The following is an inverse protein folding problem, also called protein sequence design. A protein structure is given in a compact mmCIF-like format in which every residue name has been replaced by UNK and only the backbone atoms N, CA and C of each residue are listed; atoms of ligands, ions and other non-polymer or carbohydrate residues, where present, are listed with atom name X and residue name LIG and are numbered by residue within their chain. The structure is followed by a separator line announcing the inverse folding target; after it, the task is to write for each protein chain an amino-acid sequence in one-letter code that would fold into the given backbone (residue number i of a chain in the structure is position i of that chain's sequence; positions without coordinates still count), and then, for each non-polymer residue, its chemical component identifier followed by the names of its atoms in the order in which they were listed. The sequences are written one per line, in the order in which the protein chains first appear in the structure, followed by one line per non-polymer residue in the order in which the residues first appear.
data_IF_485718851146
#
_entry.id   IF_485718851146
#
_cell.length_a   1.000
_cell.length_b   1.000
_cell.length_c   1.000
_cell.angle_alpha   90.00
_cell.angle_beta   90.00
_cell.angle_gamma   90.00
#
_symmetry.space_group_name_H-M   'P 1'
#
loop_
_entity.id
_entity.type
_entity.pdbx_description
1 polymer ?
#
# COMPACT_ATOMS: atom_id res chain seq x y z
N UNK A 1 4.90 45.42 18.48
CA UNK A 1 5.80 45.05 19.33
C UNK A 1 6.35 43.73 19.15
N UNK A 2 7.74 43.58 18.70
CA UNK A 2 8.55 43.15 18.55
C UNK A 2 8.45 41.35 18.52
N UNK A 3 9.00 40.68 17.79
CA UNK A 3 9.88 39.70 16.72
C UNK A 3 10.70 39.19 17.40
N UNK A 4 10.97 38.10 18.24
CA UNK A 4 12.18 37.44 18.81
C UNK A 4 12.15 35.60 17.99
N UNK A 5 13.11 36.50 16.60
CA UNK A 5 13.89 35.06 15.63
C UNK A 5 15.14 34.37 17.03
N UNK A 6 14.85 33.30 17.07
CA UNK A 6 15.87 32.22 17.87
C UNK A 6 16.43 31.54 16.29
N UNK A 7 17.62 32.02 16.46
CA UNK A 7 18.68 31.26 15.50
C UNK A 7 19.61 30.01 15.96
N UNK A 8 18.85 29.11 15.72
CA UNK A 8 19.50 27.41 16.02
C UNK A 8 20.58 27.25 15.41
N UNK A 9 22.33 26.91 16.52
CA UNK A 9 23.42 26.99 16.54
C UNK A 9 23.40 25.29 15.74
N UNK A 10 24.55 25.25 14.71
CA UNK A 10 24.84 24.19 13.89
C UNK A 10 26.12 23.34 14.43
N UNK A 11 25.85 21.98 14.89
CA UNK A 11 26.85 21.26 15.09
C UNK A 11 27.20 20.29 14.03
N UNK A 12 28.87 21.23 13.99
CA UNK A 12 29.78 20.68 13.01
C UNK A 12 30.45 19.22 13.15
N UNK A 13 30.25 18.16 13.19
CA UNK A 13 30.73 17.27 13.84
C UNK A 13 31.93 16.38 12.60
N UNK A 14 33.33 16.36 13.04
CA UNK A 14 34.66 16.15 12.20
C UNK A 14 34.66 14.44 12.45
N UNK A 15 33.99 14.08 11.59
CA UNK A 15 34.35 12.20 11.50
C UNK A 15 35.71 11.98 11.20
N UNK A 16 36.61 11.26 12.25
CA UNK A 16 37.52 10.65 12.22
C UNK A 16 37.59 9.29 11.35
N UNK A 17 38.23 9.45 10.33
CA UNK A 17 38.03 7.76 9.54
C UNK A 17 39.05 7.02 9.83
N UNK A 18 38.33 5.81 10.29
CA UNK A 18 38.77 4.49 10.10
C UNK A 18 39.42 4.11 9.02
N UNK A 19 40.81 3.52 8.96
CA UNK A 19 41.26 2.90 7.52
C UNK A 19 41.22 1.10 8.12
N UNK A 20 39.96 0.45 7.43
CA UNK A 20 40.43 -1.05 8.03
C UNK A 20 40.98 -1.50 6.75
N UNK A 21 42.20 -2.29 7.15
CA UNK A 21 42.71 -2.72 6.15
C UNK A 21 42.34 -4.18 5.96
N UNK A 22 41.35 -4.96 4.85
CA UNK A 22 40.99 -6.05 4.23
C UNK A 22 42.23 -6.89 3.66
N UNK A 23 42.31 -8.32 4.32
CA UNK A 23 43.70 -9.21 3.59
C UNK A 23 43.02 -9.55 2.90
N UNK A 24 43.83 -9.67 1.38
CA UNK A 24 43.53 -10.01 -0.03
C UNK A 24 43.71 -11.96 0.44
N UNK A 25 42.62 -12.51 -0.14
CA UNK A 25 43.03 -13.73 -0.10
C UNK A 25 42.83 -14.40 -1.67
N UNK A 26 43.86 -15.02 -2.35
CA UNK A 26 44.31 -15.97 -3.43
C UNK A 26 42.88 -16.69 -3.42
N UNK A 27 42.60 -16.89 -4.63
CA UNK A 27 41.61 -18.54 -5.25
C UNK A 27 42.66 -19.23 -5.84
N UNK A 28 42.82 -20.61 -5.42
CA UNK A 28 43.94 -21.71 -6.11
C UNK A 28 42.58 -22.65 -6.69
N UNK A 29 42.14 -22.38 -7.53
CA UNK A 29 42.20 -23.54 -8.56
C UNK A 29 41.30 -24.56 -8.52
N UNK A 30 40.70 -25.13 -9.35
CA UNK A 30 40.18 -25.86 -10.08
C UNK A 30 38.63 -27.21 -9.96
N UNK A 31 37.84 -26.77 -10.61
CA UNK A 31 37.27 -28.05 -11.18
C UNK A 31 35.73 -28.02 -11.26
N UNK A 32 35.49 -28.26 -12.40
CA UNK A 32 34.70 -28.99 -13.53
C UNK A 32 33.30 -28.01 -13.51
N UNK A 33 32.69 -28.24 -14.79
CA UNK A 33 31.99 -27.23 -15.87
C UNK A 33 30.17 -28.08 -15.03
N UNK A 34 29.31 -27.55 -14.33
CA UNK A 34 28.18 -27.69 -14.16
C UNK A 34 27.40 -26.26 -14.31
N UNK A 35 25.98 -27.45 -15.45
CA UNK A 35 25.51 -26.25 -16.22
C UNK A 35 24.91 -24.88 -15.46
N UNK A 36 24.68 -23.71 -15.49
CA UNK A 36 23.77 -22.83 -14.85
C UNK A 36 22.84 -22.84 -15.26
N UNK A 37 21.71 -23.25 -15.37
CA UNK A 37 20.07 -23.44 -15.60
C UNK A 37 19.75 -23.58 -14.66
N UNK A 38 20.10 -24.07 -13.44
CA UNK A 38 19.19 -24.56 -12.19
C UNK A 38 19.12 -24.34 -11.27
N UNK A 39 19.69 -23.03 -10.77
CA UNK A 39 19.21 -22.65 -9.18
C UNK A 39 18.22 -20.88 -8.96
N UNK A 40 17.40 -20.97 -9.74
CA UNK A 40 16.89 -19.82 -9.42
C UNK A 40 15.14 -20.40 -9.07
N UNK A 41 14.76 -21.56 -7.94
CA UNK A 41 13.60 -21.78 -7.60
C UNK A 41 14.08 -22.09 -5.92
N UNK A 42 13.83 -21.05 -4.90
CA UNK A 42 13.51 -21.34 -3.78
C UNK A 42 13.40 -20.00 -2.74
N UNK A 43 13.20 -18.93 -3.33
CA UNK A 43 12.97 -17.63 -2.66
C UNK A 43 11.60 -16.71 -2.71
N UNK A 44 10.81 -17.34 -3.05
CA UNK A 44 9.29 -16.68 -3.17
C UNK A 44 8.88 -16.88 -1.97
N UNK A 45 9.14 -16.03 -0.97
CA UNK A 45 8.60 -16.50 0.58
C UNK A 45 6.52 -15.25 -0.12
N UNK A 46 5.73 -16.09 -0.23
CA UNK A 46 4.64 -15.87 -0.66
C UNK A 46 3.97 -14.98 1.03
N UNK A 47 4.15 -13.79 0.76
CA UNK A 47 3.34 -12.17 1.56
C UNK A 47 3.16 -11.34 0.23
N UNK A 48 2.34 -11.94 -0.49
CA UNK A 48 1.49 -11.20 -1.79
C UNK A 48 0.17 -11.48 -1.89
N UNK A 49 -0.31 -10.88 -0.57
CA UNK A 49 -1.61 -10.33 -0.66
C UNK A 49 -1.81 -9.35 -1.62
N UNK A 50 -1.11 -9.42 -2.74
CA UNK A 50 -1.28 -8.95 -3.84
C UNK A 50 -2.97 -8.59 -4.44
N UNK A 51 -3.06 -7.19 -4.63
CA UNK A 51 -4.94 -6.82 -5.33
C UNK A 51 -4.04 -7.60 -6.95
N UNK A 52 -5.56 -8.96 -6.76
CA UNK A 52 -5.55 -9.17 -9.12
C UNK A 52 -5.17 -7.94 -9.51
N UNK A 53 -4.62 -8.06 -10.72
CA UNK A 53 -3.94 -7.41 -11.94
C UNK A 53 -5.48 -7.29 -12.68
N UNK A 54 -6.19 -6.68 -12.62
CA UNK A 54 -7.50 -6.33 -12.84
C UNK A 54 -6.99 -5.54 -14.27
N UNK A 55 -7.26 -6.15 -15.71
CA UNK A 55 -7.80 -5.93 -16.68
C UNK A 55 -8.89 -4.56 -16.81
N UNK A 56 -8.10 -3.62 -17.39
CA UNK A 56 -8.64 -2.11 -17.78
C UNK A 56 -10.24 -2.27 -18.26
N UNK A 57 -10.49 -3.88 -18.87
CA UNK A 57 -12.21 -3.84 -19.35
C UNK A 57 -12.97 -4.36 -18.67
N UNK A 58 -12.32 -4.61 -17.13
CA UNK A 58 -13.54 -5.22 -16.82
C UNK A 58 -14.51 -4.33 -16.65
N UNK A 59 -15.86 -4.35 -16.77
CA UNK A 59 -17.34 -4.18 -16.49
C UNK A 59 -17.69 -3.78 -14.42
N UNK A 60 -17.71 -2.68 -14.19
CA UNK A 60 -18.05 -2.19 -12.84
C UNK A 60 -19.23 -2.78 -12.32
N UNK A 61 -19.76 -3.64 -11.18
CA UNK A 61 -20.33 -3.85 -10.80
C UNK A 61 -21.65 -2.52 -10.44
N UNK A 62 -20.51 -1.47 -9.95
CA UNK A 62 -21.69 0.10 -9.72
C UNK A 62 -20.51 0.82 -9.71
N UNK A 63 -21.11 1.84 -10.05
CA UNK A 63 -20.07 3.13 -9.76
C UNK A 63 -20.58 4.41 -9.22
N UNK A 64 -19.78 4.74 -8.62
CA UNK A 64 -20.73 6.35 -7.78
C UNK A 64 -19.32 7.43 -7.48
N UNK A 65 -19.84 8.49 -7.04
CA UNK A 65 -18.46 9.73 -6.43
C UNK A 65 -18.41 9.62 -5.02
N UNK A 66 -17.60 9.77 -4.46
CA UNK A 66 -17.30 10.28 -3.08
C UNK A 66 -16.39 11.19 -2.90
N UNK A 67 -16.06 11.77 -1.59
CA UNK A 67 -14.87 12.15 -0.94
C UNK A 67 -14.05 11.12 -0.46
N UNK A 68 -12.99 11.37 -0.53
CA UNK A 68 -12.08 9.95 0.13
C UNK A 68 -10.98 10.52 0.71
N UNK A 69 -10.58 10.65 2.09
CA UNK A 69 -9.52 10.95 2.63
C UNK A 69 -8.99 9.72 2.36
N UNK A 70 -7.43 9.37 3.40
CA UNK A 70 -6.26 8.35 3.52
C UNK A 70 -5.60 8.36 5.10
N UNK A 71 -5.31 7.40 5.47
CA UNK A 71 -5.29 7.25 6.98
C UNK A 71 -3.59 6.61 7.00
N UNK A 72 -2.81 7.54 7.61
CA UNK A 72 -1.45 6.75 7.61
C UNK A 72 -0.67 6.43 8.66
N UNK A 73 0.76 7.29 8.74
CA UNK A 73 1.61 6.56 10.01
C UNK A 73 1.24 6.42 11.38
N UNK A 74 -0.07 7.10 11.85
CA UNK A 74 -0.58 6.83 13.00
C UNK A 74 -1.31 5.50 13.43
N UNK A 75 -1.55 4.81 12.02
CA UNK A 75 -2.64 3.92 11.98
C UNK A 75 -1.81 2.52 11.55
N UNK A 76 -0.36 2.73 11.43
CA UNK A 76 0.26 2.02 11.02
C UNK A 76 0.73 0.75 11.89
N UNK A 77 0.23 -0.73 11.35
CA UNK A 77 0.48 -1.75 12.42
C UNK A 77 0.04 -1.62 13.01
N UNK A 78 -1.12 -0.71 13.31
CA UNK A 78 -2.67 -1.13 14.05
C UNK A 78 -3.59 -2.13 13.18
N UNK A 79 -4.54 -2.84 14.10
CA UNK A 79 -5.34 -3.94 13.21
C UNK A 79 -6.68 -3.78 12.52
N UNK A 80 -6.73 -4.06 11.53
CA UNK A 80 -8.33 -3.47 10.67
C UNK A 80 -9.49 -4.62 10.69
N UNK A 81 -10.39 -4.13 10.09
CA UNK A 81 -11.26 -5.49 10.61
C UNK A 81 -12.04 -6.45 10.01
N UNK A 82 -10.57 -6.59 9.41
CA UNK A 82 -11.04 -7.70 8.54
C UNK A 82 -10.21 -8.83 9.79
N UNK A 83 -9.26 -8.30 10.27
CA UNK A 83 -7.99 -8.91 11.18
C UNK A 83 -6.85 -8.91 10.88
N UNK A 84 -6.74 -8.19 9.50
CA UNK A 84 -5.46 -7.88 9.24
C UNK A 84 -4.21 -6.93 10.30
N UNK A 85 -3.29 -6.94 9.54
CA UNK A 85 -2.39 -5.54 10.27
C UNK A 85 -2.31 -4.47 9.01
N UNK A 86 -2.79 -3.31 9.17
CA UNK A 86 -2.75 -2.20 8.66
C UNK A 86 -1.13 -1.85 8.03
N UNK A 87 -0.77 -1.74 6.89
CA UNK A 87 0.44 -1.33 6.18
C UNK A 87 -0.01 -0.24 5.26
N UNK A 88 0.79 1.06 5.65
CA UNK A 88 0.17 2.60 5.08
C UNK A 88 0.90 2.15 3.68
N UNK A 89 1.51 1.41 3.54
CA UNK A 89 1.83 1.07 1.78
C UNK A 89 1.11 0.32 1.02
N UNK A 90 0.55 -0.60 1.65
CA UNK A 90 -0.23 -1.58 0.93
C UNK A 90 -1.42 -1.09 0.02
N UNK A 91 -1.90 -1.55 -0.76
CA UNK A 91 -2.91 -1.18 -1.71
C UNK A 91 -4.17 -1.38 -0.90
N UNK A 92 -4.68 -0.90 0.13
CA UNK A 92 -6.23 -1.28 0.82
C UNK A 92 -6.81 -0.02 0.86
N UNK A 93 -8.33 0.30 1.32
CA UNK A 93 -8.93 0.98 1.92
C UNK A 93 -10.09 0.28 2.77
N UNK A 94 -10.91 1.76 3.51
CA UNK A 94 -11.55 1.45 4.79
C UNK A 94 -12.58 1.91 3.57
N UNK A 95 -14.29 1.08 3.96
CA UNK A 95 -15.28 1.15 3.86
C UNK A 95 -16.37 1.21 4.55
N UNK A 96 -17.59 2.09 5.25
CA UNK A 96 -18.60 1.86 6.30
C UNK A 96 -19.47 0.72 6.13
N UNK A 97 -19.55 0.37 4.58
CA UNK A 97 -20.65 -0.86 4.59
C UNK A 97 -20.80 -2.10 2.91
N UNK A 98 -19.61 -1.80 2.44
CA UNK A 98 -18.54 -2.55 1.73
C UNK A 98 -18.27 -4.14 1.86
N UNK A 99 -18.85 -5.00 1.59
CA UNK A 99 -18.24 -5.91 2.12
C UNK A 99 -16.93 -6.20 2.11
N UNK A 100 -16.28 -6.90 3.60
CA UNK A 100 -14.67 -7.01 3.77
C UNK A 100 -14.44 -7.63 2.28
N UNK A 101 -12.88 -7.29 2.09
CA UNK A 101 -12.25 -7.70 0.93
C UNK A 101 -13.27 -7.74 -0.99
N UNK A 102 -13.99 -6.71 -0.49
CA UNK A 102 -14.30 -6.50 -1.90
C UNK A 102 -13.60 -5.68 -2.92
N UNK A 103 -13.71 -5.97 -3.74
CA UNK A 103 -12.18 -5.13 -5.17
C UNK A 103 -12.91 -3.91 -5.48
N UNK A 104 -12.59 -3.01 -5.29
CA UNK A 104 -13.03 -1.16 -6.25
C UNK A 104 -11.31 -0.74 -7.21
N UNK A 105 -12.20 -0.09 -8.03
CA UNK A 105 -11.12 1.08 -8.53
C UNK A 105 -11.69 2.74 -8.51
N UNK A 106 -10.53 2.80 -7.78
CA UNK A 106 -10.65 4.40 -6.83
C UNK A 106 -9.80 5.13 -8.89
N UNK A 107 -10.85 6.16 -8.80
CA UNK A 107 -10.26 7.18 -10.31
C UNK A 107 -10.51 8.71 -9.95
N UNK A 108 -9.06 9.03 -9.89
CA UNK A 108 -8.98 10.24 -9.36
C UNK A 108 -9.40 11.20 -10.95
N UNK A 109 -10.38 12.19 -10.91
CA UNK A 109 -11.06 12.68 -12.26
C UNK A 109 -10.53 13.87 -12.61
N UNK A 110 -9.60 14.21 -11.70
CA UNK A 110 -8.61 15.28 -11.75
C UNK A 110 -7.42 15.30 -12.85
N UNK A 111 -6.67 14.20 -12.79
CA UNK A 111 -5.48 13.97 -13.27
C UNK A 111 -5.71 12.25 -13.72
N UNK A 112 -7.33 12.12 -14.00
CA UNK A 112 -7.20 10.21 -14.52
C UNK A 112 -6.14 9.26 -14.09
N UNK A 113 -5.44 9.49 -12.92
CA UNK A 113 -4.76 8.29 -12.41
C UNK A 113 -5.88 7.29 -11.56
N UNK A 114 -5.63 6.09 -11.54
CA UNK A 114 -6.18 5.39 -11.28
C UNK A 114 -5.75 3.94 -10.73
N UNK A 115 -6.24 3.56 -9.25
CA UNK A 115 -5.58 2.11 -8.80
C UNK A 115 -7.02 1.68 -8.13
N UNK A 116 -6.70 -0.35 -8.01
CA UNK A 116 -7.55 -0.80 -7.68
C UNK A 116 -7.14 -1.48 -6.28
N UNK A 117 -7.39 -1.22 -5.42
CA UNK A 117 -8.15 -1.32 -3.71
C UNK A 117 -8.68 -2.60 -3.47
N UNK A 118 -8.40 -3.36 -2.28
CA UNK A 118 -8.99 -4.16 -1.47
C UNK A 118 -9.81 -3.40 -0.65
N UNK A 119 -10.82 -3.82 -0.29
CA UNK A 119 -11.67 -3.09 1.05
C UNK A 119 -10.90 -4.08 2.13
N UNK A 120 -10.53 -3.67 3.15
CA UNK A 120 -9.81 -4.56 4.31
C UNK A 120 -10.61 -3.81 5.65
N UNK A 121 -11.12 -2.93 5.70
CA UNK A 121 -11.16 -2.59 7.08
C UNK A 121 -12.44 -1.52 7.25
N UNK A 122 -13.20 -1.32 8.13
CA UNK A 122 -14.40 -0.35 8.39
C UNK A 122 -13.91 1.12 8.67
N UNK A 123 -14.74 2.03 8.58
CA UNK A 123 -14.64 3.55 8.29
C UNK A 123 -14.86 4.06 7.14
N UNK A 124 -14.38 5.36 6.76
CA UNK A 124 -14.23 7.01 7.67
C UNK A 124 -15.94 6.63 8.72
N UNK A 125 -15.92 7.34 9.64
CA UNK A 125 -16.66 7.67 10.59
C UNK A 125 -16.94 9.20 10.67
N UNK A 126 -16.75 10.13 9.78
CA UNK A 126 -16.33 11.09 9.53
C UNK A 126 -17.24 11.99 8.32
N UNK A 127 -18.26 12.51 8.85
CA UNK A 127 -19.42 13.24 7.66
C UNK A 127 -19.02 14.17 6.62
N UNK A 128 -19.98 13.35 6.08
CA UNK A 128 -18.96 13.91 4.12
C UNK A 128 -18.12 12.97 3.55
N UNK A 129 -17.55 12.14 4.29
CA UNK A 129 -16.04 10.87 3.92
C UNK A 129 -17.56 9.56 3.63
N UNK A 130 -17.09 8.97 2.39
CA UNK A 130 -17.48 7.49 2.63
C UNK A 130 -16.47 6.64 1.99
N UNK A 131 -14.58 6.81 1.96
CA UNK A 131 -14.01 6.05 1.68
C UNK A 131 -12.74 6.82 2.15
N UNK A 132 -11.63 5.95 2.96
CA UNK A 132 -10.46 6.37 3.06
C UNK A 132 -9.69 5.41 2.73
N UNK A 133 -8.49 5.56 1.78
CA UNK A 133 -7.70 5.32 0.93
C UNK A 133 -6.25 5.01 2.25
N UNK A 134 -5.07 3.49 1.85
CA UNK A 134 -3.91 3.87 2.29
C UNK A 134 -3.06 4.79 1.97
N UNK A 135 -1.75 5.24 2.53
CA UNK A 135 -1.15 6.75 1.98
C UNK A 135 -0.27 6.02 0.58
N UNK A 136 -0.15 4.78 0.41
CA UNK A 136 0.36 4.77 -0.80
C UNK A 136 -0.64 5.00 -2.08
N UNK A 137 -1.79 4.30 -1.99
CA UNK A 137 -2.99 5.02 -2.72
C UNK A 137 -3.32 6.17 -2.99
N UNK A 138 -3.39 7.32 -1.92
CA UNK A 138 -3.80 8.23 -2.03
C UNK A 138 -2.39 9.27 -2.80
N UNK A 139 -0.60 9.02 -2.83
CA UNK A 139 0.47 9.27 -3.81
C UNK A 139 0.25 8.78 -4.61
N UNK A 140 0.03 7.73 -5.03
CA UNK A 140 -0.37 7.14 -6.63
C UNK A 140 -1.56 7.96 -7.18
N UNK A 141 -2.62 8.24 -6.45
CA UNK A 141 -4.08 8.73 -7.05
C UNK A 141 -3.49 10.44 -7.18
N UNK A 142 -2.57 11.05 -6.56
CA UNK A 142 -1.76 12.15 -6.27
C UNK A 142 -2.48 13.40 -5.62
N UNK A 143 -3.00 12.70 -4.62
CA UNK A 143 -3.72 13.49 -3.09
C UNK A 143 -3.26 13.77 -2.22
N UNK A 144 -2.48 13.24 -1.81
CA UNK A 144 -1.54 12.71 -1.20
C UNK A 144 -1.25 14.07 0.39
N UNK A 145 -0.91 14.91 -0.48
CA UNK A 145 -0.65 16.53 0.16
C UNK A 145 -1.80 17.17 0.52
N UNK A 146 -2.91 17.04 -0.10
CA UNK A 146 -4.16 17.60 0.17
C UNK A 146 -5.07 16.87 1.03
N UNK A 147 -4.95 15.74 1.09
CA UNK A 147 -5.54 14.85 2.46
C UNK A 147 -6.89 14.53 2.03
N UNK A 148 -7.51 15.29 1.09
CA UNK A 148 -9.12 14.83 0.58
C UNK A 148 -9.12 15.51 -1.23
N UNK A 149 -9.98 14.22 -1.51
CA UNK A 149 -10.18 14.10 -3.09
C UNK A 149 -11.80 13.80 -3.34
N UNK A 150 -12.43 14.57 -3.91
CA UNK A 150 -13.45 13.49 -4.93
C UNK A 150 -13.33 12.69 -6.14
N UNK A 151 -13.28 11.82 -6.04
CA UNK A 151 -13.06 10.43 -6.52
C UNK A 151 -14.14 9.59 -7.20
N UNK A 152 -13.90 9.11 -8.25
CA UNK A 152 -15.05 8.01 -8.59
C UNK A 152 -14.49 6.69 -8.25
N UNK A 153 -15.55 6.14 -7.74
CA UNK A 153 -15.22 4.75 -7.60
C UNK A 153 -15.62 3.62 -8.24
N UNK A 154 -15.26 2.62 -8.69
CA UNK A 154 -16.10 1.61 -9.79
C UNK A 154 -15.92 0.12 -8.60
N UNK A 155 -16.85 -0.63 -8.60
CA UNK A 155 -17.10 -2.09 -7.69
C UNK A 155 -16.40 -2.79 -8.69
N UNK A 156 -15.81 -3.69 -8.64
CA UNK A 156 -15.43 -4.61 -9.11
C UNK A 156 -15.94 -6.23 -8.96
N UNK A 157 -15.35 -6.49 -7.88
CA UNK A 157 -15.84 -7.21 -7.18
C UNK A 157 -16.47 -7.35 -6.00
N UNK A 158 -17.65 -8.43 -4.92
CA UNK A 158 -17.49 -8.42 -4.18
C UNK A 158 -17.11 -10.13 -3.58
N UNK A 159 -16.93 -10.07 -2.19
CA UNK A 159 -16.54 -11.88 -1.84
C UNK A 159 -17.59 -12.52 -2.35
N UNK A 160 -17.61 -13.55 -2.58
CA UNK A 160 -18.64 -14.55 -2.78
C UNK A 160 -18.68 -15.00 -0.91
N UNK A 161 -20.12 -14.82 -0.58
CA UNK A 161 -20.06 -15.57 0.28
C UNK A 161 -19.86 -17.08 0.63
N UNK A 162 -19.22 -17.47 1.75
CA UNK A 162 -18.93 -18.96 1.61
C UNK A 162 -19.84 -19.62 1.71
N UNK A 163 -20.69 -20.93 0.63
CA UNK A 163 -21.53 -21.51 0.22
C UNK A 163 -22.05 -21.46 2.13
N UNK A 164 -22.79 -21.69 2.36
CA UNK A 164 -23.60 -22.28 3.79
C UNK A 164 -23.84 -23.82 3.64
N UNK A 165 -23.08 -24.19 3.88
CA UNK A 165 -23.24 -26.11 3.89
C UNK A 165 -24.38 -26.21 4.22
N UNK A 166 -25.02 -26.72 2.97
CA UNK A 166 -26.37 -27.12 3.38
C UNK A 166 -26.37 -28.60 3.56
N UNK A 167 -25.63 -28.68 5.12
CA UNK A 167 -25.92 -30.17 6.13
C UNK A 167 -27.71 -29.89 6.25
N UNK A 168 -27.78 -30.43 5.66
CA UNK A 168 -29.25 -31.15 6.56
C UNK A 168 -29.53 -32.76 6.41
#
# INVERSE_FOLDING_TARGET
MRTRILIGLQSVFLGLGLLVLTPSVNPTTIGNAGNPAQIETSLQGNSTFGVPKYKSKVKPLAVWQCVTGWYGEDFDGQPTANGETYDMYATTAAHPTLPLGSIIRVVNPRNHRSQVVRINDRGPYVEGRELDVSYEVARRLGFDERGLAKVRVELLEVPSRPALDRHN
#
